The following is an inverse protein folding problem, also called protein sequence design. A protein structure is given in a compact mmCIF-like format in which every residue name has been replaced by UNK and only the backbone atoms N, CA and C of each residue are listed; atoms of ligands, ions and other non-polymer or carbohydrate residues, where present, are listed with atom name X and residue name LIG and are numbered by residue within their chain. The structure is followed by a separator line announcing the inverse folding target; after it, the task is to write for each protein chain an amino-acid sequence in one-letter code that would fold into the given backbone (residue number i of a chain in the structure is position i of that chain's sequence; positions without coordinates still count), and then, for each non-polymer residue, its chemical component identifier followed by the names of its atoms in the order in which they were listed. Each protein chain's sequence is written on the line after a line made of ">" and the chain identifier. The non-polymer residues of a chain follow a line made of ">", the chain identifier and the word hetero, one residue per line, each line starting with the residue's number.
data_IF_242479782519
#
_entry.id   IF_242479782519
#
_cell.length_a   1.000
_cell.length_b   1.000
_cell.length_c   1.000
_cell.angle_alpha   90.00
_cell.angle_beta   90.00
_cell.angle_gamma   90.00
#
_symmetry.space_group_name_H-M   'P 1'
#
loop_
_entity.id
_entity.type
_entity.pdbx_description
1 polymer ?
#
# COMPACT_ATOMS: atom_id res chain seq x y z
N UNK A 1 10.16 51.50 -9.54
CA UNK A 1 9.77 50.51 -9.97
C UNK A 1 10.60 48.75 -9.39
N UNK A 2 9.84 48.53 -8.83
CA UNK A 2 10.17 47.70 -7.86
C UNK A 2 9.64 46.09 -8.87
N UNK A 3 10.75 45.20 -8.37
CA UNK A 3 9.95 44.03 -9.07
C UNK A 3 10.19 43.07 -8.09
N UNK A 4 9.00 42.34 -8.08
CA UNK A 4 8.48 41.40 -7.12
C UNK A 4 9.54 39.59 -7.21
N UNK A 5 10.84 39.49 -6.49
CA UNK A 5 11.28 38.09 -7.02
C UNK A 5 10.20 37.26 -5.65
N UNK A 6 9.16 36.27 -6.44
CA UNK A 6 8.54 35.49 -5.99
C UNK A 6 9.72 34.51 -5.63
N UNK A 7 9.71 34.02 -4.07
CA UNK A 7 10.20 33.38 -3.15
C UNK A 7 9.93 31.77 -3.77
N UNK A 8 10.66 31.21 -4.24
CA UNK A 8 10.36 29.51 -4.32
C UNK A 8 10.32 28.76 -2.74
N UNK A 9 9.29 28.53 -2.64
CA UNK A 9 8.57 27.70 -1.21
C UNK A 9 9.79 26.79 -0.96
N UNK A 10 10.57 26.44 -0.20
CA UNK A 10 11.78 26.25 1.09
C UNK A 10 11.23 24.36 1.06
N UNK A 11 11.81 23.77 0.66
CA UNK A 11 12.12 22.01 0.62
C UNK A 11 11.22 21.52 1.97
N UNK A 12 11.43 22.52 3.36
CA UNK A 12 10.82 21.51 4.29
C UNK A 12 9.03 21.83 4.34
N UNK A 13 8.75 21.99 3.14
CA UNK A 13 6.60 21.90 3.34
C UNK A 13 6.55 20.27 2.82
N UNK A 14 7.22 20.08 1.71
CA UNK A 14 7.31 18.58 1.57
C UNK A 14 7.11 17.17 2.43
N UNK A 15 7.27 17.43 3.91
CA UNK A 15 7.02 16.10 4.79
C UNK A 15 5.91 16.11 5.49
N UNK A 16 4.68 17.18 5.59
CA UNK A 16 3.65 17.12 5.91
C UNK A 16 2.28 16.05 5.57
N UNK A 17 2.44 16.16 4.05
CA UNK A 17 0.98 15.55 3.62
C UNK A 17 1.38 14.21 3.61
N UNK A 18 2.42 13.22 4.57
CA UNK A 18 2.89 11.92 4.64
C UNK A 18 1.74 11.86 5.39
N UNK A 19 1.56 11.86 6.65
CA UNK A 19 1.43 11.98 8.25
C UNK A 19 -0.24 11.70 8.74
N UNK A 20 -0.71 11.99 8.01
CA UNK A 20 -2.66 11.56 8.68
C UNK A 20 -3.01 10.02 8.22
N UNK A 21 -2.52 9.90 6.88
CA UNK A 21 -2.70 8.16 5.99
C UNK A 21 -1.94 7.44 6.68
N UNK A 22 -0.16 7.50 7.07
CA UNK A 22 0.60 6.86 7.43
C UNK A 22 -0.05 6.11 8.57
N UNK A 23 -0.02 7.62 9.55
CA UNK A 23 -0.59 7.07 11.28
C UNK A 23 -1.85 6.21 11.46
N UNK A 24 -2.93 6.77 10.45
CA UNK A 24 -4.00 6.03 10.35
C UNK A 24 -3.81 4.73 10.10
N UNK A 25 -3.12 4.65 9.05
CA UNK A 25 -2.48 2.84 8.72
C UNK A 25 -2.00 2.42 9.61
N UNK A 26 -0.97 2.46 10.08
CA UNK A 26 -0.29 2.25 11.77
C UNK A 26 -1.32 1.76 12.75
N UNK A 27 -1.99 2.52 13.35
CA UNK A 27 -3.12 2.31 14.17
C UNK A 27 -3.91 1.51 13.90
N UNK A 28 -4.75 1.46 12.43
CA UNK A 28 -5.34 0.23 12.09
C UNK A 28 -4.99 -1.25 11.99
N UNK A 29 -3.62 -1.43 11.49
CA UNK A 29 -2.95 -1.87 11.96
C UNK A 29 -2.85 -3.38 13.23
N UNK A 30 -2.31 -2.21 13.98
CA UNK A 30 -2.41 -2.40 15.08
C UNK A 30 -3.80 -3.11 15.81
N UNK A 31 -5.16 -2.50 15.55
CA UNK A 31 -6.50 -2.38 16.19
C UNK A 31 -6.33 -4.11 15.65
N UNK A 32 -6.35 -4.12 13.96
CA UNK A 32 -6.61 -5.55 13.57
C UNK A 32 -5.94 -6.47 14.18
N UNK A 33 -4.52 -6.24 13.86
CA UNK A 33 -3.99 -7.47 15.06
C UNK A 33 -4.55 -7.65 16.16
N UNK A 34 -4.67 -6.69 17.19
CA UNK A 34 -5.08 -6.87 18.33
C UNK A 34 -6.48 -7.89 18.54
N UNK A 35 -7.23 -7.43 17.65
CA UNK A 35 -9.12 -7.69 17.53
C UNK A 35 -9.05 -9.35 17.23
N UNK A 36 -9.23 -10.00 18.63
CA UNK A 36 -9.05 -11.80 18.42
C UNK A 36 -9.50 -12.42 17.44
N UNK A 37 -9.83 -12.19 16.48
CA UNK A 37 -10.36 -12.76 14.87
C UNK A 37 -8.54 -12.89 14.38
N UNK A 38 -7.81 -12.22 14.95
CA UNK A 38 -6.63 -12.42 13.93
C UNK A 38 -5.21 -12.48 14.44
N UNK A 39 -5.73 -13.15 15.70
CA UNK A 39 -3.86 -13.53 16.84
C UNK A 39 -3.82 -14.47 16.09
N UNK A 40 -2.51 -14.62 15.30
CA UNK A 40 -1.67 -15.77 14.72
C UNK A 40 -2.15 -16.05 13.42
N UNK A 41 -2.92 -14.89 12.75
CA UNK A 41 -3.31 -15.19 11.30
C UNK A 41 -2.40 -14.24 10.49
N UNK A 42 -1.96 -14.28 8.94
CA UNK A 42 -1.93 -13.23 8.33
C UNK A 42 -2.75 -12.31 7.93
N UNK A 43 -2.44 -11.08 7.75
CA UNK A 43 -3.05 -10.13 7.44
C UNK A 43 -2.37 -9.31 6.23
N UNK A 44 -3.66 -9.11 5.65
CA UNK A 44 -3.45 -8.12 4.32
C UNK A 44 -4.73 -6.76 4.26
N UNK A 45 -4.79 -5.56 4.70
CA UNK A 45 -5.58 -4.46 4.01
C UNK A 45 -5.01 -3.30 2.91
N UNK A 46 -5.77 -2.97 2.25
CA UNK A 46 -5.28 -1.87 2.28
C UNK A 46 -5.80 -0.10 2.98
N UNK A 47 -4.76 0.43 3.56
CA UNK A 47 -5.41 1.67 4.02
C UNK A 47 -5.76 2.27 3.48
N UNK A 48 -5.05 2.92 2.05
CA UNK A 48 -5.79 3.98 1.51
C UNK A 48 -7.14 3.56 0.98
N UNK A 49 -7.31 2.34 0.86
CA UNK A 49 -9.01 1.98 0.30
C UNK A 49 -9.82 2.29 1.62
N UNK A 50 -9.46 2.27 2.86
CA UNK A 50 -10.48 2.35 4.06
C UNK A 50 -10.30 4.25 4.21
N UNK A 51 -9.66 4.19 3.61
CA UNK A 51 -9.42 5.94 4.62
C UNK A 51 -10.05 6.95 3.24
N UNK A 52 -10.11 6.34 1.70
CA UNK A 52 -10.81 7.00 1.00
C UNK A 52 -12.40 7.09 0.70
N UNK A 53 -13.12 5.55 1.26
CA UNK A 53 -14.00 5.23 1.59
C UNK A 53 -14.85 6.18 3.56
N UNK A 54 -14.18 6.33 3.85
CA UNK A 54 -14.33 7.13 5.40
C UNK A 54 -14.25 8.63 5.34
N UNK A 55 -12.88 9.03 4.31
CA UNK A 55 -13.53 9.93 3.65
C UNK A 55 -14.69 10.93 2.47
N UNK A 56 -15.00 10.23 1.87
CA UNK A 56 -16.40 9.99 1.19
C UNK A 56 -17.30 9.93 2.50
N UNK A 57 -17.38 9.22 3.38
CA UNK A 57 -18.06 9.82 4.35
C UNK A 57 -18.46 10.79 5.20
N UNK A 58 -17.14 11.37 5.38
CA UNK A 58 -16.69 12.49 6.55
C UNK A 58 -17.06 13.82 5.60
N UNK A 59 -17.23 13.64 4.15
CA UNK A 59 -17.55 15.36 3.36
C UNK A 59 -19.46 15.38 3.61
N UNK A 60 -20.04 14.24 4.34
CA UNK A 60 -21.55 14.82 4.13
C UNK A 60 -21.62 14.60 5.97
N UNK A 61 -20.72 14.56 6.94
CA UNK A 61 -20.76 14.42 8.23
C UNK A 61 -20.59 15.78 8.90
N UNK A 62 -21.46 16.16 10.24
CA UNK A 62 -21.21 17.42 10.81
C UNK A 62 -21.03 17.02 12.33
N UNK A 63 -20.74 17.75 13.22
CA UNK A 63 -20.35 17.37 14.33
C UNK A 63 -20.03 17.43 14.74
N UNK A 64 -20.12 16.29 16.28
CA UNK A 64 -19.79 15.00 16.55
C UNK A 64 -19.21 13.91 15.77
N UNK A 65 -19.92 13.94 14.63
CA UNK A 65 -19.69 12.84 13.66
C UNK A 65 -18.63 13.29 13.16
N UNK A 66 -18.39 13.92 12.66
CA UNK A 66 -17.12 14.87 11.72
C UNK A 66 -15.37 14.68 12.62
N UNK A 67 -16.10 15.59 13.61
CA UNK A 67 -14.96 15.88 14.59
C UNK A 67 -14.44 13.75 15.08
N UNK A 68 -15.05 13.03 14.94
CA UNK A 68 -14.66 11.81 15.23
C UNK A 68 -13.76 11.20 14.07
N UNK A 69 -14.87 11.12 12.67
CA UNK A 69 -13.89 11.29 11.54
C UNK A 69 -12.73 11.74 11.01
N UNK A 70 -12.39 12.72 11.33
CA UNK A 70 -11.43 13.47 11.46
C UNK A 70 -10.29 12.98 12.48
N UNK A 71 -10.55 13.13 13.29
CA UNK A 71 -9.49 12.50 14.33
C UNK A 71 -9.16 10.76 14.20
N UNK A 72 -10.28 9.93 13.62
CA UNK A 72 -9.19 8.64 13.13
C UNK A 72 -8.70 8.31 12.03
N UNK A 73 -9.11 9.45 10.82
CA UNK A 73 -8.61 9.54 9.73
C UNK A 73 -6.72 10.62 10.28
N UNK A 74 -6.89 11.07 10.91
CA UNK A 74 -5.75 11.96 11.11
C UNK A 74 -5.42 13.41 10.53
N UNK A 75 -6.65 13.96 10.18
CA UNK A 75 -6.87 15.30 9.41
C UNK A 75 -7.42 16.23 10.25
N UNK A 76 -7.01 17.42 10.72
CA UNK A 76 -7.23 18.49 11.19
C UNK A 76 -8.83 19.41 10.28
N UNK A 77 -9.05 19.11 9.04
CA UNK A 77 -10.21 19.30 8.35
C UNK A 77 -10.63 18.80 7.15
N UNK A 78 -12.07 19.07 6.64
CA UNK A 78 -12.34 18.55 5.59
C UNK A 78 -11.82 18.64 4.11
N UNK A 79 -10.88 19.94 4.13
CA UNK A 79 -9.63 20.53 3.24
C UNK A 79 -8.53 19.67 2.94
N UNK A 80 -8.09 19.27 4.21
CA UNK A 80 -6.76 18.64 4.40
C UNK A 80 -7.10 16.92 4.17
N UNK A 81 -8.51 16.82 4.38
CA UNK A 81 -8.67 15.19 3.96
C UNK A 81 -9.04 15.14 2.31
N UNK A 82 -10.40 15.88 1.55
CA UNK A 82 -9.88 16.10 0.27
C UNK A 82 -8.53 16.42 -0.38
N UNK A 83 -7.59 17.33 0.37
CA UNK A 83 -5.94 16.60 -0.79
C UNK A 83 -5.33 15.93 -0.17
N UNK A 84 -5.33 15.20 1.01
CA UNK A 84 -5.29 13.91 1.15
C UNK A 84 -5.83 13.04 0.10
N UNK A 85 -7.08 12.88 -0.37
CA UNK A 85 -7.94 11.76 -1.07
C UNK A 85 -7.19 12.08 -2.71
N UNK A 86 -6.38 13.28 -3.27
CA UNK A 86 -5.94 13.37 -4.28
C UNK A 86 -4.79 12.77 -4.40
N UNK A 87 -4.52 12.30 -3.39
CA UNK A 87 -2.69 11.76 -3.28
C UNK A 87 -3.41 10.04 -2.97
N UNK A 88 -4.69 9.97 -2.86
CA UNK A 88 -4.80 8.24 -3.28
C UNK A 88 -5.12 8.29 -4.00
N UNK A 89 -6.43 8.98 -4.88
CA UNK A 89 -6.15 8.87 -6.75
C UNK A 89 -4.87 8.46 -7.45
N UNK A 90 -4.59 9.43 -7.12
CA UNK A 90 -2.87 9.08 -7.91
C UNK A 90 -2.80 7.97 -7.67
N UNK A 91 -2.01 7.45 -6.29
CA UNK A 91 -2.20 6.16 -5.84
C UNK A 91 -2.67 4.71 -6.62
N UNK A 92 -4.02 5.02 -6.71
CA UNK A 92 -5.20 3.71 -7.23
C UNK A 92 -5.35 3.89 -8.06
N UNK A 93 -4.83 4.79 -9.01
CA UNK A 93 -5.24 4.95 -10.49
C UNK A 93 -4.69 3.61 -11.25
N UNK A 94 -6.09 3.21 -12.13
CA UNK A 94 -5.52 1.71 -12.95
C UNK A 94 -4.25 2.27 -13.90
N UNK A 95 -3.65 1.61 -13.84
CA UNK A 95 -2.37 1.58 -14.84
C UNK A 95 -1.29 -0.03 -14.92
N UNK A 96 -2.47 -0.88 -15.07
CA UNK A 96 -2.19 -2.27 -15.45
C UNK A 96 -1.74 -2.12 -17.09
N UNK A 97 -0.71 -1.26 -17.30
CA UNK A 97 -0.01 -1.43 -18.74
C UNK A 97 1.15 -0.64 -18.94
N UNK A 98 1.60 0.26 -17.19
CA UNK A 98 2.55 0.30 -16.96
C UNK A 98 4.12 -0.19 -15.85
N UNK A 99 3.68 -1.73 -15.74
CA UNK A 99 4.28 -2.42 -14.99
C UNK A 99 4.06 -2.14 -13.42
N UNK A 100 2.86 -1.68 -13.16
CA UNK A 100 2.48 -0.57 -11.46
C UNK A 100 2.09 -2.22 -11.21
N UNK A 101 2.04 -2.63 -9.37
CA UNK A 101 1.21 -3.88 -9.22
C UNK A 101 -0.16 -3.22 -9.38
N UNK A 102 -0.65 -4.96 -10.02
CA UNK A 102 -1.99 -4.59 -10.49
C UNK A 102 -3.03 -4.35 -9.45
N UNK A 103 -3.21 -2.85 -8.72
CA UNK A 103 -3.97 -2.78 -7.86
C UNK A 103 -5.90 -2.63 -8.51
N UNK A 104 -6.59 -3.15 -8.15
CA UNK A 104 -7.82 -3.15 -8.13
C UNK A 104 -8.73 -2.64 -7.30
N UNK A 105 -9.04 -1.21 -7.16
CA UNK A 105 -9.77 -0.83 -6.14
C UNK A 105 -11.31 -0.32 -6.07
N UNK A 106 -12.44 -0.44 -5.63
CA UNK A 106 -13.57 -0.05 -5.57
C UNK A 106 -13.83 0.51 -4.36
N UNK A 107 -14.70 1.52 -4.11
CA UNK A 107 -15.03 2.20 -3.47
C UNK A 107 -16.83 2.63 -3.46
N UNK A 108 -17.61 2.19 -2.84
CA UNK A 108 -19.02 2.60 -3.10
C UNK A 108 -19.79 3.03 -1.84
N UNK A 109 -20.47 4.30 -2.14
CA UNK A 109 -21.34 4.25 -0.41
C UNK A 109 -22.47 3.89 -1.62
N UNK A 110 -23.58 3.22 -0.53
CA UNK A 110 -24.74 2.15 -0.93
C UNK A 110 -25.67 3.47 -0.20
N UNK A 111 -26.82 3.45 -0.72
CA UNK A 111 -27.81 4.51 0.55
C UNK A 111 -28.99 3.74 -0.09
N UNK A 112 -30.21 3.85 0.47
CA UNK A 112 -31.55 3.51 0.62
C UNK A 112 -32.48 4.53 -0.82
N UNK A 113 -32.95 3.74 -1.31
CA UNK A 113 -33.24 3.88 -2.96
C UNK A 113 -34.10 4.97 -2.86
N UNK A 114 -35.25 4.92 -1.67
CA UNK A 114 -36.30 6.25 -1.79
C UNK A 114 -35.41 7.01 -1.24
N UNK A 115 -34.70 7.94 -1.05
CA UNK A 115 -33.60 8.87 -1.00
C UNK A 115 -32.78 9.37 -1.81
N UNK A 116 -33.10 10.79 -1.91
CA UNK A 116 -32.24 11.49 -3.22
C UNK A 116 -30.90 11.90 -2.01
N UNK A 117 -30.04 11.72 -2.66
CA UNK A 117 -28.49 12.89 -2.24
C UNK A 117 -28.20 14.22 -2.75
N UNK A 118 -27.59 15.10 -1.62
CA UNK A 118 -27.85 16.70 -2.10
C UNK A 118 -26.99 17.04 -2.77
N UNK A 119 -27.17 17.48 -4.51
CA UNK A 119 -26.34 17.89 -5.46
C UNK A 119 -24.42 17.94 -5.06
N UNK A 120 -24.64 18.87 -4.13
CA UNK A 120 -23.18 19.36 -3.51
C UNK A 120 -22.39 18.27 -2.68
N UNK A 121 -22.98 17.44 -2.29
CA UNK A 121 -22.43 16.07 -1.83
C UNK A 121 -22.27 15.00 -2.98
N UNK A 122 -23.07 15.27 -3.94
CA UNK A 122 -22.63 14.02 -4.97
C UNK A 122 -21.63 14.56 -5.95
N UNK A 123 -21.51 16.05 -6.06
CA UNK A 123 -20.43 16.87 -6.22
C UNK A 123 -19.10 16.32 -5.69
N UNK A 124 -19.14 16.91 -4.50
CA UNK A 124 -18.14 16.41 -3.52
C UNK A 124 -17.43 14.74 -3.57
N UNK A 125 -18.37 14.10 -4.03
CA UNK A 125 -18.20 12.48 -4.01
C UNK A 125 -17.60 11.82 -5.39
N UNK A 126 -18.21 13.02 -6.64
CA UNK A 126 -17.83 13.28 -7.80
C UNK A 126 -16.49 13.20 -7.89
N UNK A 127 -16.50 14.56 -7.84
CA UNK A 127 -14.74 15.50 -7.98
C UNK A 127 -13.51 15.21 -6.84
N UNK A 128 -13.71 14.20 -5.71
CA UNK A 128 -12.84 13.89 -5.05
C UNK A 128 -12.72 11.94 -4.89
N UNK A 129 -13.19 11.35 -5.85
CA UNK A 129 -13.74 10.34 -5.70
C UNK A 129 -13.71 9.22 -6.95
N UNK A 130 -14.07 9.72 -8.01
CA UNK A 130 -14.83 9.12 -9.42
C UNK A 130 -15.28 7.94 -9.48
N UNK A 131 -15.96 7.78 -8.68
CA UNK A 131 -16.68 6.81 -8.28
C UNK A 131 -17.52 5.92 -9.51
N UNK A 132 -16.69 5.59 -10.63
CA UNK A 132 -17.21 4.61 -11.41
C UNK A 132 -16.43 3.40 -11.75
N UNK A 133 -17.22 2.24 -10.89
CA UNK A 133 -17.28 1.19 -10.95
C UNK A 133 -17.11 0.07 -12.52
N UNK A 134 -15.21 -0.34 -12.69
CA UNK A 134 -15.00 -1.45 -13.43
C UNK A 134 -14.91 -2.62 -12.86
N UNK A 135 -15.38 -3.50 -13.31
CA UNK A 135 -15.61 -4.70 -12.58
C UNK A 135 -13.61 -5.32 -13.50
N UNK A 136 -13.53 -6.22 -12.61
CA UNK A 136 -11.87 -6.51 -13.40
C UNK A 136 -12.01 -7.91 -12.80
N UNK A 137 -12.23 -9.15 -13.92
CA UNK A 137 -12.32 -10.13 -14.39
C UNK A 137 -10.76 -10.72 -14.00
N UNK A 138 -10.27 -10.94 -12.59
CA UNK A 138 -9.21 -11.65 -12.57
C UNK A 138 -9.01 -13.42 -12.06
N UNK A 139 -9.69 -13.57 -13.33
CA UNK A 139 -9.93 -15.14 -13.49
C UNK A 139 -9.32 -15.72 -14.54
N UNK A 140 -9.77 -15.06 -15.68
CA UNK A 140 -10.03 -15.72 -16.89
C UNK A 140 -8.97 -16.00 -17.96
N UNK A 141 -7.70 -15.17 -17.93
CA UNK A 141 -6.60 -15.59 -18.92
C UNK A 141 -5.23 -15.48 -18.03
N UNK A 142 -4.43 -16.61 -17.09
CA UNK A 142 -3.21 -16.87 -16.84
C UNK A 142 -2.23 -17.36 -17.59
N UNK A 143 -2.72 -17.60 -19.17
CA UNK A 143 -2.28 -18.84 -19.45
C UNK A 143 -1.05 -18.51 -20.96
N UNK A 144 -1.03 -17.63 -20.96
CA UNK A 144 -0.35 -17.08 -22.93
C UNK A 144 1.15 -15.98 -22.89
N UNK A 145 1.05 -16.30 -21.07
CA UNK A 145 2.51 -15.04 -20.67
C UNK A 145 3.64 -16.00 -19.84
N UNK A 146 3.15 -17.79 -20.31
CA UNK A 146 4.00 -18.57 -19.64
C UNK A 146 5.53 -18.90 -19.62
N UNK A 147 5.74 -18.11 -20.99
CA UNK A 147 7.45 -18.79 -21.37
C UNK A 147 7.95 -17.28 -21.47
N UNK A 148 8.37 -16.16 -20.52
CA UNK A 148 9.45 -15.47 -20.94
C UNK A 148 10.61 -15.05 -19.79
N UNK A 149 11.89 -15.61 -19.88
CA UNK A 149 12.96 -15.20 -19.23
C UNK A 149 13.30 -14.33 -17.89
N UNK A 150 12.86 -15.11 -16.38
CA UNK A 150 12.52 -14.50 -14.87
C UNK A 150 14.13 -14.81 -14.41
N UNK A 151 14.67 -13.62 -13.84
CA UNK A 151 15.43 -14.12 -12.74
C UNK A 151 15.54 -14.11 -11.58
N UNK A 152 14.28 -14.82 -11.26
CA UNK A 152 13.88 -15.67 -10.32
C UNK A 152 14.20 -16.79 -10.48
N UNK A 153 14.24 -17.73 -9.61
CA UNK A 153 14.36 -18.69 -9.69
C UNK A 153 13.89 -19.37 -8.34
N UNK A 154 12.96 -20.65 -8.44
CA UNK A 154 11.92 -21.09 -6.92
C UNK A 154 12.94 -22.63 -6.54
N UNK A 155 13.04 -22.21 -5.29
CA UNK A 155 13.08 -23.45 -4.56
C UNK A 155 12.42 -23.25 -3.44
N UNK A 156 11.77 -24.73 -2.78
CA UNK A 156 11.43 -25.23 -1.49
C UNK A 156 12.13 -25.16 -0.78
N UNK A 157 11.99 -24.25 0.67
CA UNK A 157 12.78 -24.11 2.25
C UNK A 157 12.06 -24.13 2.85
N UNK A 158 12.37 -24.39 4.55
CA UNK A 158 11.60 -24.46 5.33
C UNK A 158 11.38 -22.72 5.66
N UNK A 159 10.11 -22.88 6.41
CA UNK A 159 9.71 -21.57 6.94
C UNK A 159 9.87 -21.12 8.54
N UNK A 160 10.24 -20.94 9.52
CA UNK A 160 9.35 -20.84 10.58
C UNK A 160 8.58 -20.24 11.30
N UNK A 161 7.36 -21.20 11.73
CA UNK A 161 5.90 -20.24 12.19
C UNK A 161 6.26 -19.49 14.04
N UNK A 162 5.42 -18.72 14.23
CA UNK A 162 5.77 -18.30 15.40
C UNK A 162 5.24 -19.49 16.58
N UNK A 163 5.05 -20.66 16.80
CA UNK A 163 5.01 -21.39 17.42
C UNK A 163 6.13 -22.55 17.60
N UNK A 164 7.50 -22.31 16.77
CA UNK A 164 8.40 -22.96 16.82
C UNK A 164 8.38 -23.98 15.99
N UNK A 165 7.49 -24.28 15.17
CA UNK A 165 6.86 -25.32 14.16
C UNK A 165 7.98 -24.86 12.80
N UNK A 166 7.76 -25.75 11.60
CA UNK A 166 8.32 -25.27 10.13
C UNK A 166 7.43 -25.78 9.19
N UNK A 167 7.71 -25.19 8.03
CA UNK A 167 6.24 -25.69 7.17
C UNK A 167 7.44 -25.19 5.50
N UNK A 168 7.20 -26.31 4.76
CA UNK A 168 7.74 -26.21 3.76
C UNK A 168 7.07 -25.20 3.16
N UNK A 169 7.59 -23.99 1.95
CA UNK A 169 7.36 -22.84 1.35
C UNK A 169 7.92 -22.63 0.17
N UNK A 170 7.93 -22.02 -1.37
CA UNK A 170 8.29 -21.97 -2.16
C UNK A 170 8.58 -20.59 -2.02
N UNK A 171 10.05 -20.59 -2.17
CA UNK A 171 10.85 -19.25 -2.02
C UNK A 171 11.31 -18.53 -3.53
N UNK A 172 10.75 -17.98 -3.67
CA UNK A 172 11.51 -16.87 -5.31
C UNK A 172 12.68 -16.60 -4.67
N UNK A 173 14.04 -16.82 -4.99
CA UNK A 173 15.14 -16.76 -5.10
C UNK A 173 15.65 -15.39 -6.28
N UNK A 174 16.74 -14.47 -5.71
CA UNK A 174 17.02 -13.86 -6.86
C UNK A 174 18.68 -12.88 -6.52
N UNK A 175 19.35 -12.69 -7.21
CA UNK A 175 20.62 -12.43 -7.49
C UNK A 175 21.26 -11.30 -8.37
N UNK A 176 20.88 -10.14 -7.59
CA UNK A 176 20.67 -8.89 -8.34
C UNK A 176 20.81 -7.91 -7.54
N UNK A 177 21.30 -6.14 -8.11
CA UNK A 177 21.29 -5.31 -6.87
C UNK A 177 20.25 -4.87 -6.32
N UNK A 178 19.67 -5.31 -4.94
CA UNK A 178 18.40 -5.00 -4.17
C UNK A 178 18.84 -3.94 -3.22
N UNK A 179 17.82 -3.37 -2.97
CA UNK A 179 18.13 -2.25 -1.37
C UNK A 179 17.83 -3.22 -0.32
N UNK A 180 18.80 -3.07 0.27
CA UNK A 180 18.80 -3.51 1.18
C UNK A 180 19.40 -2.55 2.95
N UNK A 181 18.73 -2.21 4.13
CA UNK A 181 18.87 -2.14 4.94
C UNK A 181 18.81 -2.71 5.93
N UNK A 182 19.97 -2.59 6.92
CA UNK A 182 20.28 -3.38 8.24
C UNK A 182 20.06 -2.35 9.53
N UNK A 183 19.50 -2.84 9.92
CA UNK A 183 19.16 -2.12 11.96
C UNK A 183 19.41 -3.18 12.60
N UNK A 184 19.03 -2.00 13.96
CA UNK A 184 19.44 -2.81 15.27
C UNK A 184 18.08 -3.38 15.25
N UNK A 185 18.12 -5.01 15.48
CA UNK A 185 17.04 -6.17 15.58
C UNK A 185 16.37 -6.33 14.01
N UNK A 186 16.61 -5.44 13.39
CA UNK A 186 15.89 -5.88 11.93
C UNK A 186 16.53 -6.09 10.18
N UNK A 187 15.83 -6.10 9.45
CA UNK A 187 16.32 -5.47 7.83
C UNK A 187 15.57 -5.70 7.38
N UNK A 188 15.57 -4.62 6.29
CA UNK A 188 14.33 -3.93 5.63
C UNK A 188 14.78 -4.26 3.90
N UNK A 189 13.91 -5.70 3.46
CA UNK A 189 14.25 -5.40 1.70
C UNK A 189 13.03 -4.49 0.93
N UNK A 190 13.76 -3.91 -0.40
CA UNK A 190 13.30 -2.89 -0.97
C UNK A 190 13.10 -3.00 -2.28
N UNK A 191 11.63 -3.31 -2.90
CA UNK A 191 11.63 -4.47 -4.65
C UNK A 191 10.85 -2.70 -5.27
N UNK A 192 11.78 -2.61 -6.18
CA UNK A 192 10.65 -1.34 -6.67
C UNK A 192 10.26 -2.05 -8.09
N UNK A 193 8.86 -1.68 -7.92
CA UNK A 193 8.22 -1.72 -9.45
C UNK A 193 8.63 -1.15 -10.68
N UNK A 194 9.38 -1.57 -11.81
CA UNK A 194 10.02 -0.80 -12.73
C UNK A 194 8.64 -0.71 -13.55
N UNK A 195 8.60 0.57 -14.39
CA UNK A 195 7.63 0.80 -15.26
C UNK A 195 8.49 0.83 -16.56
N UNK A 196 7.79 -0.41 -17.23
CA UNK A 196 8.85 -0.03 -18.78
C UNK A 196 9.89 -1.14 -19.20
N UNK A 197 9.96 -1.71 -20.37
CA UNK A 197 11.37 -2.89 -20.71
C UNK A 197 11.89 -1.13 -21.52
N UNK A 198 13.38 -1.67 -20.75
CA UNK A 198 14.79 -1.34 -21.70
C UNK A 198 14.59 -2.12 -23.35
N UNK A 199 14.69 -0.74 -24.11
CA UNK A 199 14.30 -1.30 -25.65
C UNK A 199 15.64 -2.13 -25.77
N UNK A 200 15.98 -3.02 -26.61
CA UNK A 200 17.43 -3.51 -27.03
C UNK A 200 18.67 -3.08 -26.98
N UNK A 201 19.98 -3.21 -26.51
CA UNK A 201 21.04 -2.09 -26.47
C UNK A 201 21.17 -1.86 -28.04
N UNK A 202 20.71 -2.38 -29.19
CA UNK A 202 20.53 -1.41 -30.55
C UNK A 202 19.65 -0.47 -30.83
N UNK A 203 18.83 -0.45 -30.23
CA UNK A 203 17.36 0.66 -29.76
C UNK A 203 18.23 1.97 -29.21
N UNK A 204 18.81 1.94 -28.63
CA UNK A 204 19.60 2.95 -27.44
C UNK A 204 20.35 3.09 -27.75
N UNK A 205 21.16 3.10 -29.15
CA UNK A 205 22.46 3.64 -30.50
C UNK A 205 21.91 4.67 -31.44
N UNK A 206 20.52 4.35 -31.85
CA UNK A 206 19.53 4.79 -32.85
C UNK A 206 18.94 6.61 -32.25
N UNK A 207 18.46 6.60 -30.48
CA UNK A 207 17.82 7.19 -30.31
C UNK A 207 18.76 8.21 -29.08
N UNK A 208 19.79 8.72 -29.36
CA UNK A 208 20.80 9.53 -28.85
C UNK A 208 20.85 10.68 -29.28
N UNK A 209 20.28 11.01 -30.58
CA UNK A 209 20.28 12.09 -31.37
C UNK A 209 18.71 12.57 -31.73
N UNK A 210 17.63 12.55 -30.98
CA UNK A 210 16.35 13.55 -30.96
C UNK A 210 15.94 14.25 -29.89
N UNK A 211 15.92 14.89 -29.31
CA UNK A 211 15.19 16.47 -28.75
C UNK A 211 15.38 15.88 -27.47
N UNK A 212 16.23 16.33 -26.12
CA UNK A 212 15.94 16.94 -25.06
C UNK A 212 15.20 17.28 -24.77
N UNK A 213 13.52 16.99 -25.05
CA UNK A 213 12.22 17.42 -24.19
C UNK A 213 12.19 16.97 -22.62
N UNK A 214 11.90 17.50 -21.86
CA UNK A 214 11.92 17.68 -20.80
C UNK A 214 10.63 16.68 -20.10
N UNK A 215 10.57 15.40 -20.30
CA UNK A 215 9.75 14.78 -19.69
C UNK A 215 10.60 14.61 -18.23
N UNK A 216 10.90 15.29 -17.38
CA UNK A 216 11.36 15.02 -15.86
C UNK A 216 10.57 13.88 -15.16
N UNK A 217 11.26 12.71 -15.43
CA UNK A 217 10.21 11.57 -14.59
C UNK A 217 9.94 11.66 -13.47
N UNK A 218 10.43 12.79 -12.80
CA UNK A 218 10.08 12.75 -11.30
C UNK A 218 8.39 13.11 -11.26
N UNK A 219 7.43 13.23 -11.87
CA UNK A 219 6.32 12.64 -11.74
C UNK A 219 5.20 12.04 -11.61
N UNK A 220 6.07 10.60 -12.34
CA UNK A 220 5.82 9.27 -12.48
C UNK A 220 5.83 8.67 -11.07
N UNK A 221 4.17 8.12 -10.98
CA UNK A 221 4.57 7.21 -9.37
C UNK A 221 5.00 5.67 -9.28
N UNK A 222 5.72 6.00 -8.35
CA UNK A 222 7.07 4.71 -7.96
C UNK A 222 6.81 3.94 -6.78
N UNK A 223 6.43 2.37 -7.34
CA UNK A 223 6.11 1.88 -6.73
C UNK A 223 6.76 0.85 -6.04
N UNK A 224 6.89 0.65 -4.29
CA UNK A 224 7.59 -0.05 -3.95
C UNK A 224 7.11 -1.15 -2.74
N UNK A 225 7.51 -2.43 -3.33
CA UNK A 225 7.36 -3.40 -2.48
C UNK A 225 8.28 -3.55 -1.19
N UNK A 226 7.80 -3.52 0.23
CA UNK A 226 9.05 -3.28 1.27
C UNK A 226 8.82 -4.39 2.03
N UNK A 227 10.07 -4.84 2.91
CA UNK A 227 9.78 -6.00 3.14
C UNK A 227 10.51 -5.56 4.83
N UNK A 228 10.14 -6.09 5.74
CA UNK A 228 10.22 -5.85 6.95
C UNK A 228 10.81 -7.16 7.96
N UNK A 229 11.91 -7.62 8.14
CA UNK A 229 12.17 -8.96 8.80
C UNK A 229 12.76 -8.57 9.81
N UNK A 230 12.04 -9.57 11.31
CA UNK A 230 13.04 -8.80 12.76
C UNK A 230 14.60 -9.95 12.52
N UNK A 231 15.00 -9.75 13.28
CA UNK A 231 15.83 -10.49 13.44
C UNK A 231 15.95 -12.09 13.82
N UNK A 232 14.88 -12.33 14.97
CA UNK A 232 14.39 -12.80 16.16
C UNK A 232 13.19 -13.33 15.50
N UNK A 233 13.45 -14.80 14.89
CA UNK A 233 11.88 -15.48 14.51
C UNK A 233 10.90 -15.00 14.99
N UNK A 234 10.69 -14.79 16.61
CA UNK A 234 9.34 -14.03 17.06
C UNK A 234 9.06 -12.55 17.17
N UNK A 235 10.43 -12.03 16.40
CA UNK A 235 10.37 -10.39 16.91
C UNK A 235 9.48 -9.69 16.24
N UNK A 236 8.75 -10.05 15.40
CA UNK A 236 7.57 -9.32 14.25
C UNK A 236 6.53 -8.84 15.32
N UNK A 237 5.84 -9.16 16.15
CA UNK A 237 4.85 -7.56 17.38
C UNK A 237 5.81 -6.93 17.86
N UNK A 238 6.87 -7.06 18.73
CA UNK A 238 7.80 -5.96 18.84
C UNK A 238 8.10 -5.22 18.14
N UNK A 239 8.35 -5.70 16.53
CA UNK A 239 8.90 -4.32 15.64
C UNK A 239 7.24 -3.75 14.99
N UNK A 240 6.40 -4.77 15.13
CA UNK A 240 4.81 -3.61 14.48
C UNK A 240 4.50 -2.69 15.88
N UNK A 241 4.53 -3.15 17.11
CA UNK A 241 4.75 -2.11 18.01
C UNK A 241 5.42 -1.10 18.09
N UNK A 242 6.56 -1.29 17.32
CA UNK A 242 7.84 0.11 17.09
C UNK A 242 7.25 1.01 15.93
N UNK A 243 6.68 -0.06 14.91
CA UNK A 243 6.14 0.76 14.07
C UNK A 243 4.95 1.81 14.25
N UNK A 244 4.01 1.14 14.97
CA UNK A 244 2.78 1.50 15.25
C UNK A 244 3.10 2.65 16.19
N UNK A 245 3.85 2.64 17.00
CA UNK A 245 4.40 3.99 17.90
C UNK A 245 5.25 5.38 17.86
N UNK A 246 5.37 5.28 16.05
CA UNK A 246 5.95 6.46 15.20
C UNK A 246 5.67 6.31 13.77
N UNK A 247 4.82 7.63 13.47
CA UNK A 247 4.27 7.78 12.07
C UNK A 247 5.41 7.54 10.85
N UNK A 248 6.62 8.40 11.04
CA UNK A 248 7.89 7.96 10.16
C UNK A 248 8.66 6.85 10.16
N UNK A 249 8.50 6.26 11.08
CA UNK A 249 9.36 4.51 11.22
C UNK A 249 9.27 3.92 9.86
N UNK A 250 8.16 3.54 9.53
CA UNK A 250 8.44 3.15 7.90
C UNK A 250 9.62 3.89 6.77
N UNK A 251 9.10 5.02 6.44
CA UNK A 251 9.93 6.02 5.64
C UNK A 251 11.23 5.94 6.10
N UNK A 252 11.65 6.30 7.26
CA UNK A 252 13.08 6.35 8.25
C UNK A 252 14.02 5.02 7.42
N UNK A 253 13.35 4.24 7.30
CA UNK A 253 14.08 2.76 7.48
C UNK A 253 13.77 2.35 6.36
N UNK A 254 13.69 2.31 5.59
CA UNK A 254 13.64 2.59 3.98
C UNK A 254 14.79 2.48 3.20
N UNK A 255 15.71 1.36 2.47
CA UNK A 255 17.02 1.80 2.10
C UNK A 255 17.65 2.66 0.85
N UNK A 256 17.91 3.76 0.64
CA UNK A 256 18.63 4.76 0.09
C UNK A 256 19.39 4.08 -0.71
N UNK A 257 20.25 3.24 -0.89
CA UNK A 257 21.19 2.53 -1.60
C UNK A 257 21.00 1.43 -1.63
N UNK A 258 21.39 0.61 -3.42
CA UNK A 258 21.12 -0.60 -3.84
C UNK A 258 22.91 -1.15 -3.36
N UNK A 259 22.81 -2.42 -3.04
CA UNK A 259 24.12 -3.09 -2.87
C UNK A 259 23.66 -4.96 -3.93
N UNK A 260 25.01 -5.54 -4.17
CA UNK A 260 24.92 -6.84 -4.47
C UNK A 260 23.86 -7.65 -3.46
N UNK A 261 22.88 -8.08 -3.60
CA UNK A 261 22.61 -8.93 -2.25
C UNK A 261 22.00 -10.23 -2.68
N UNK A 262 21.90 -11.23 -2.34
CA UNK A 262 20.90 -12.33 -2.22
C UNK A 262 19.48 -12.62 -1.75
N UNK A 263 18.38 -12.64 -2.47
CA UNK A 263 17.37 -12.54 -1.91
C UNK A 263 16.69 -13.88 -1.81
N UNK A 264 15.96 -14.21 -0.84
CA UNK A 264 15.25 -15.32 -0.45
C UNK A 264 13.80 -14.95 0.12
N UNK A 265 12.57 -14.71 -0.90
CA UNK A 265 11.20 -14.08 -0.16
C UNK A 265 10.11 -15.33 -0.42
N UNK A 266 9.45 -15.66 0.28
CA UNK A 266 8.54 -16.72 0.00
C UNK A 266 7.49 -16.10 -0.89
N UNK A 267 7.18 -17.03 -1.85
CA UNK A 267 5.85 -16.63 -2.37
C UNK A 267 4.71 -16.82 -1.32
N UNK A 268 3.50 -16.47 -1.30
CA UNK A 268 2.48 -15.98 -0.80
C UNK A 268 1.31 -15.24 -1.37
N UNK A 269 0.03 -15.39 -1.06
CA UNK A 269 -0.88 -15.27 -1.56
C UNK A 269 -2.15 -14.74 -0.39
N UNK A 270 -2.21 -13.55 -0.11
CA UNK A 270 -3.58 -13.40 1.09
C UNK A 270 -4.56 -13.08 0.78
N UNK A 271 -5.83 -13.46 1.52
CA UNK A 271 -7.00 -12.47 1.33
C UNK A 271 -7.18 -11.69 2.34
N UNK A 272 -8.12 -10.87 2.92
CA UNK A 272 -8.61 -10.62 4.28
C UNK A 272 -10.01 -10.08 3.24
N UNK A 273 -11.03 -10.64 4.27
CA UNK A 273 -12.33 -9.37 4.39
C UNK A 273 -13.04 -9.46 5.60
N UNK A 274 -13.31 -8.69 6.04
CA UNK A 274 -13.97 -7.94 7.60
C UNK A 274 -14.74 -6.80 7.75
N UNK A 275 -15.69 -7.63 8.38
CA UNK A 275 -16.52 -6.11 8.97
C UNK A 275 -16.13 -4.79 9.13
N UNK A 276 -15.52 -4.06 9.78
CA UNK A 276 -14.60 -2.76 10.00
C UNK A 276 -15.31 -2.40 11.23
N UNK A 277 -16.47 -2.16 11.05
CA UNK A 277 -17.49 -1.45 12.62
C UNK A 277 -17.11 -1.55 13.83
N UNK A 278 -16.59 -2.68 14.22
CA UNK A 278 -15.75 -2.82 15.81
C UNK A 278 -14.74 -2.14 16.07
N UNK A 279 -13.49 -2.46 14.77
CA UNK A 279 -13.00 -2.09 14.90
C UNK A 279 -12.61 -0.31 14.83
N UNK A 280 -13.38 0.18 13.90
CA UNK A 280 -13.54 1.41 13.85
C UNK A 280 -14.05 2.13 14.81
N UNK A 281 -14.92 1.69 15.60
CA UNK A 281 -15.43 2.23 17.04
C UNK A 281 -14.23 2.25 18.25
N UNK A 282 -13.58 1.01 17.79
CA UNK A 282 -12.26 1.06 19.35
C UNK A 282 -11.51 1.83 18.75
N UNK A 283 -11.31 2.70 17.27
CA UNK A 283 -10.77 3.68 17.23
C UNK A 283 -11.07 5.06 17.49
N UNK A 284 -12.57 4.72 18.03
CA UNK A 284 -12.92 6.38 18.74
C UNK A 284 -14.29 7.13 17.46
N UNK A 285 -14.18 6.06 16.23
CA UNK A 285 -15.59 6.33 15.67
C UNK A 285 -16.76 5.98 15.89
N UNK A 286 -17.42 6.37 16.89
CA UNK A 286 -18.87 5.79 17.25
C UNK A 286 -20.24 6.29 16.72
N UNK A 287 -20.20 8.25 17.00
CA UNK A 287 -21.19 9.05 16.38
C UNK A 287 -21.65 8.08 15.11
N UNK A 288 -20.72 8.12 14.25
CA UNK A 288 -21.31 7.44 12.79
C UNK A 288 -21.80 6.04 12.21
N UNK A 289 -21.97 5.64 13.68
CA UNK A 289 -22.77 4.33 13.25
C UNK A 289 -23.84 4.08 14.78
N UNK A 290 -24.64 5.67 15.03
CA UNK A 290 -25.06 5.77 16.50
C UNK A 290 -26.65 6.44 15.94
N UNK A 291 -27.75 5.78 15.55
CA UNK A 291 -28.59 6.47 15.04
C UNK A 291 -29.20 8.05 15.69
N UNK A 292 -28.59 8.19 17.25
CA UNK A 292 -28.97 8.99 18.19
C UNK A 292 -27.90 9.87 18.04
N UNK A 293 -26.62 10.11 17.51
CA UNK A 293 -25.68 10.79 17.36
C UNK A 293 -25.23 11.06 16.09
N UNK A 294 -25.50 9.91 14.90
CA UNK A 294 -24.98 10.40 13.63
C UNK A 294 -25.82 11.44 13.12
N UNK A 295 -24.73 12.19 12.86
CA UNK A 295 -24.93 13.75 11.82
C UNK A 295 -24.42 13.72 10.47
N UNK A 296 -25.35 13.33 9.47
CA UNK A 296 -25.23 13.38 8.08
C UNK A 296 -26.18 13.94 7.21
N UNK A 297 -26.38 15.15 7.79
CA UNK A 297 -27.00 16.11 7.05
C UNK A 297 -26.90 16.34 5.62
N UNK A 298 -26.09 16.54 5.68
CA UNK A 298 -25.29 17.05 4.44
C UNK A 298 -25.10 16.23 3.47
N UNK A 299 -26.11 14.58 3.15
CA UNK A 299 -25.79 13.79 2.25
C UNK A 299 -26.43 14.04 1.96
N UNK A 300 -28.37 13.94 2.24
CA UNK A 300 -29.39 13.52 1.90
C UNK A 300 -30.37 14.77 1.22
N UNK A 301 -31.08 14.95 0.62
CA UNK A 301 -32.38 15.76 0.38
C UNK A 301 -33.36 15.30 1.23
N UNK A 302 -33.21 16.33 2.46
CA UNK A 302 -34.14 15.80 3.63
C UNK A 302 -33.78 15.87 4.89
N UNK A 303 -35.00 15.36 6.05
CA UNK A 303 -33.85 16.06 7.40
C UNK A 303 -34.22 14.21 7.99
N UNK A 304 -33.91 13.35 6.83
CA UNK A 304 -34.21 12.20 7.74
C UNK A 304 -33.02 11.59 8.44
N UNK A 305 -32.92 10.80 9.36
CA UNK A 305 -31.81 10.07 9.99
C UNK A 305 -30.81 9.49 9.40
N UNK A 306 -29.53 9.76 9.24
CA UNK A 306 -28.95 8.64 8.41
C UNK A 306 -27.64 8.10 9.46
N UNK A 307 -27.18 7.01 9.21
CA UNK A 307 -26.35 6.13 9.60
C UNK A 307 -25.37 4.97 8.93
N UNK A 308 -24.19 5.18 9.21
CA UNK A 308 -23.31 4.04 8.71
C UNK A 308 -23.97 3.00 9.72
N UNK A 309 -24.21 1.61 8.37
CA UNK A 309 -24.90 0.71 8.92
C UNK A 309 -23.65 -0.35 8.81
N UNK A 310 -23.27 -0.52 7.92
CA UNK A 310 -21.66 -1.18 7.77
C UNK A 310 -20.70 -0.84 6.82
N UNK A 311 -19.48 -0.84 7.34
CA UNK A 311 -17.99 -0.78 6.49
C UNK A 311 -17.52 -2.03 5.93
N UNK A 312 -17.59 -2.34 5.38
CA UNK A 312 -17.21 -3.73 4.46
C UNK A 312 -15.41 -3.72 4.21
N UNK A 313 -14.33 -4.12 4.28
CA UNK A 313 -13.37 -4.17 3.81
C UNK A 313 -12.48 -5.60 3.33
N UNK A 314 -12.35 -5.44 2.08
CA UNK A 314 -11.54 -6.53 1.05
C UNK A 314 -10.37 -6.26 0.66
N UNK A 315 -9.22 -7.45 1.14
CA UNK A 315 -7.82 -6.69 -0.09
C UNK A 315 -7.34 -8.78 0.04
N UNK A 316 -6.97 -8.49 -1.44
CA UNK A 316 -6.18 -9.75 -1.93
C UNK A 316 -4.71 -8.95 -2.64
N UNK A 317 -3.86 -9.68 -2.19
CA UNK A 317 -2.35 -9.60 -2.42
C UNK A 317 -1.89 -10.98 -2.78
N UNK A 318 -1.03 -10.91 -4.15
CA UNK A 318 -0.14 -12.22 -4.45
C UNK A 318 1.19 -11.57 -5.19
N UNK A 319 1.72 -12.18 -4.32
CA UNK A 319 4.04 -12.27 -4.57
C UNK A 319 3.70 -13.55 -4.96
N UNK A 320 4.45 -13.34 -6.07
CA UNK A 320 5.02 -14.27 -6.84
C UNK A 320 5.99 -13.55 -7.93
N UNK A 321 6.99 -14.48 -8.50
CA UNK A 321 7.75 -14.21 -9.53
C UNK A 321 7.02 -13.21 -10.69
N UNK A 322 5.93 -13.28 -10.84
CA UNK A 322 5.30 -12.54 -11.91
C UNK A 322 4.45 -11.34 -11.30
N UNK A 323 3.78 -11.36 -10.18
CA UNK A 323 3.58 -10.21 -9.47
C UNK A 323 4.06 -9.16 -8.93
N UNK A 324 5.39 -9.71 -8.90
CA UNK A 324 6.34 -8.69 -8.88
C UNK A 324 7.09 -7.94 -9.87
N UNK A 325 6.56 -8.18 -10.99
CA UNK A 325 7.53 -8.22 -12.37
C UNK A 325 7.39 -6.90 -12.94
N UNK A 326 8.20 -6.08 -12.90
CA UNK A 326 7.95 -4.43 -13.34
C UNK A 326 9.44 -4.61 -14.00
N UNK A 327 9.55 -4.68 -15.18
CA UNK A 327 10.53 -4.98 -15.96
C UNK A 327 12.20 -4.74 -15.78
N UNK A 328 13.12 -6.37 -16.20
CA UNK A 328 14.32 -5.71 -16.75
C UNK A 328 14.63 -7.12 -17.14
N UNK A 329 15.24 -7.95 -18.19
CA UNK A 329 15.56 -9.02 -18.69
C UNK A 329 16.82 -8.58 -19.36
N UNK A 330 17.89 -8.57 -19.25
CA UNK A 330 19.17 -9.10 -20.55
C UNK A 330 19.82 -10.15 -19.37
N UNK A 331 19.65 -12.02 -19.93
CA UNK A 331 20.29 -12.89 -19.79
C UNK A 331 21.55 -12.77 -20.58
N UNK A 332 22.60 -12.64 -19.43
CA UNK A 332 23.66 -13.42 -19.98
C UNK A 332 24.80 -13.72 -18.94
N UNK A 333 24.55 -15.02 -19.04
CA UNK A 333 25.19 -16.51 -18.28
C UNK A 333 25.82 -16.42 -18.18
N UNK A 334 27.05 -15.40 -17.89
CA UNK A 334 28.37 -15.48 -17.12
C UNK A 334 28.80 -16.19 -15.97
N UNK A 335 28.62 -17.29 -15.41
CA UNK A 335 28.82 -17.86 -13.62
C UNK A 335 30.29 -16.41 -13.67
N UNK A 336 30.27 -15.87 -12.69
CA UNK A 336 31.43 -15.62 -12.08
C UNK A 336 30.89 -16.51 -10.79
N UNK A 337 32.03 -17.21 -10.55
CA UNK A 337 32.00 -18.08 -9.31
C UNK A 337 33.01 -17.59 -8.37
N UNK A 338 32.89 -16.32 -8.82
CA UNK A 338 34.19 -15.21 -7.31
C UNK A 338 33.00 -14.00 -6.70
N UNK A 339 31.63 -14.13 -7.15
CA UNK A 339 31.25 -12.86 -6.99
C UNK A 339 30.92 -12.77 -4.90
N UNK A 340 31.26 -12.40 -4.14
CA UNK A 340 30.84 -12.28 -2.65
C UNK A 340 29.95 -11.48 -2.77
N UNK A 341 28.66 -12.26 -2.02
CA UNK A 341 27.13 -10.79 -1.57
C UNK A 341 27.76 -10.76 -0.22
N UNK A 342 27.44 -9.60 -0.04
CA UNK A 342 28.03 -9.36 1.26
C UNK A 342 27.14 -8.81 2.22
N UNK A 343 25.42 -9.56 1.30
CA UNK A 343 24.39 -9.16 2.56
C UNK A 343 23.52 -10.27 2.09
N UNK A 344 22.91 -10.89 2.68
CA UNK A 344 21.71 -12.31 2.40
C UNK A 344 20.32 -11.68 3.16
N UNK A 345 19.66 -11.69 2.22
CA UNK A 345 17.89 -11.12 2.65
C UNK A 345 17.42 -12.37 2.77
N UNK A 346 17.14 -13.30 3.55
CA UNK A 346 16.07 -14.28 3.79
C UNK A 346 14.95 -14.39 4.49
N UNK A 347 13.90 -14.19 4.06
CA UNK A 347 12.64 -13.93 4.93
C UNK A 347 12.43 -15.44 5.14
N UNK A 348 12.66 -16.18 5.90
CA UNK A 348 12.22 -17.53 6.33
C UNK A 348 11.64 -17.56 8.07
N UNK A 349 11.03 -16.55 8.12
CA UNK A 349 10.18 -16.25 9.88
C UNK A 349 9.45 -15.36 8.97
N UNK A 350 8.47 -14.71 10.39
CA UNK A 350 7.17 -13.79 10.00
C UNK A 350 8.17 -12.49 9.93
N UNK A 351 7.10 -12.26 8.86
CA UNK A 351 7.55 -10.65 8.50
C UNK A 351 6.47 -9.58 8.35
N UNK A 352 6.69 -8.10 8.14
CA UNK A 352 5.50 -7.34 8.27
C UNK A 352 6.18 -6.88 6.23
N UNK A 353 4.93 -6.44 5.66
CA UNK A 353 5.38 -5.91 4.06
C UNK A 353 4.47 -4.60 4.18
N UNK A 354 4.91 -3.83 3.03
CA UNK A 354 4.25 -2.55 2.68
C UNK A 354 4.49 -2.45 1.13
N UNK A 355 3.48 -2.31 0.39
CA UNK A 355 3.42 -1.48 -1.10
C UNK A 355 2.93 -0.19 -0.79
N UNK A 356 4.12 0.53 -1.09
CA UNK A 356 3.95 2.17 -1.10
C UNK A 356 4.28 2.81 -2.18
N UNK A 357 3.67 3.79 -2.63
CA UNK A 357 4.03 4.62 -3.63
C UNK A 357 5.45 5.94 -3.05
N UNK A 358 5.72 6.18 -4.05
CA UNK A 358 7.41 6.65 -3.07
C UNK A 358 7.46 8.00 -3.06
N UNK A 359 6.39 8.39 -4.04
CA UNK A 359 6.30 9.81 -4.12
C UNK A 359 5.34 11.32 -3.47
N UNK A 360 3.91 9.99 -3.55
CA UNK A 360 3.34 11.08 -2.00
C UNK A 360 3.67 10.67 -1.49
N UNK A 361 4.27 9.22 -0.36
CA UNK A 361 4.73 8.60 0.54
C UNK A 361 3.67 8.18 1.25
N UNK A 362 2.82 7.56 0.41
CA UNK A 362 1.58 6.30 0.61
C UNK A 362 1.38 5.05 0.47
N UNK A 363 1.20 4.49 1.82
CA UNK A 363 1.20 2.92 2.08
C UNK A 363 -0.19 2.92 1.03
N UNK A 364 -0.19 1.93 0.21
CA UNK A 364 -1.15 1.10 -0.65
C UNK A 364 -1.73 0.00 -0.12
N UNK A 365 -0.94 -0.98 0.30
CA UNK A 365 -1.35 -2.10 1.04
C UNK A 365 0.01 -2.15 1.81
N UNK A 366 -0.38 -2.88 3.01
CA UNK A 366 0.56 -3.26 4.41
C UNK A 366 -0.18 -4.77 4.55
N UNK A 367 0.86 -5.58 5.45
CA UNK A 367 -0.10 -6.71 6.09
C UNK A 367 1.74 -7.35 6.86
N UNK A 368 1.18 -8.81 7.25
CA UNK A 368 2.34 -9.47 8.39
C UNK A 368 1.78 -11.00 7.13
N UNK A 369 3.09 -11.81 7.13
CA UNK A 369 3.02 -13.27 6.95
C UNK A 369 3.57 -13.92 7.89
N UNK A 370 2.84 -14.57 8.85
CA UNK A 370 3.05 -15.45 9.57
C UNK A 370 2.82 -16.64 8.99
N UNK A 371 2.62 -17.19 8.50
CA UNK A 371 2.27 -18.73 7.61
C UNK A 371 2.18 -17.99 5.87
N UNK A 372 3.80 -18.27 4.62
CA UNK A 372 3.35 -17.99 3.34
C UNK A 372 2.26 -19.23 2.80
N UNK A 373 2.16 -20.38 3.43
CA UNK A 373 1.33 -21.23 2.75
C UNK A 373 -0.20 -21.23 3.27
N UNK A 374 -0.58 -20.69 3.97
CA UNK A 374 -2.12 -19.60 3.93
C UNK A 374 -2.65 -19.08 3.33
N UNK A 375 -3.73 -19.14 2.62
CA UNK A 375 -3.98 -17.99 2.20
C UNK A 375 -5.38 -16.93 2.95
N UNK A 376 -5.70 -17.10 4.00
CA UNK A 376 -6.96 -16.65 4.49
C UNK A 376 -6.26 -16.15 6.04
#
# INVERSE_FOLDING_TARGET
>A
MEEEASSRPSKKARGAAGSGLTDFALRLAKRLADGGQSQNQNLVFSPVSIYAALSLVAAGAHGTTLDELLAVLGAASRDELAESARGVERALADRSGSGAPLVAFACGLWHEKTVALKPDYRAAATESYKAKTRAADFKNKPEKARKRINRWDTETRQFNLLDGSTVDAQFMSCRTDHAVALHKGFKVLKMAYHPYQIPHWEDAYLHRNKQKDSDDGSDRPRFSMCVFLPNSRDGLPELVEKMASRPSFVWDHLPKERSKTRVWLPKFKLSFSSQMNGVLKAMGMEAAFDETKADFSDMLEGDQPLVVEHVFHKAVIEVDEEGTKAAASTACTMQLLCATFPVNFVADHPFAFFVVEEVSSTIVFMGHVLDPTRSE
#
